data_IF_902556491953
#
_entry.id   IF_902556491953
#
_cell.length_a   1.000
_cell.length_b   1.000
_cell.length_c   1.000
_cell.angle_alpha   90.00
_cell.angle_beta   90.00
_cell.angle_gamma   90.00
#
_symmetry.space_group_name_H-M   'P 1'
#
loop_
_entity.id
_entity.type
_entity.pdbx_description
1 polymer ?
#
# COMPACT_ATOMS: atom_id res chain seq x y z
N UNK A 1 -10.16 1.59 -5.15
CA UNK A 1 -11.45 2.37 -4.84
C UNK A 1 -11.37 3.49 -3.74
N UNK A 2 -10.87 2.68 -2.07
CA UNK A 2 -10.76 4.47 -1.63
C UNK A 2 -9.92 5.94 -2.11
N UNK A 3 -8.81 5.85 -2.90
CA UNK A 3 -8.52 6.73 -3.46
C UNK A 3 -9.00 7.63 -4.59
N UNK A 4 -9.65 6.59 -5.28
CA UNK A 4 -10.31 6.86 -6.58
C UNK A 4 -12.04 7.79 -6.15
N UNK A 5 -12.57 7.40 -5.36
CA UNK A 5 -13.66 7.86 -4.71
C UNK A 5 -13.21 9.08 -4.14
N UNK A 6 -11.70 9.56 -2.91
CA UNK A 6 -12.20 10.27 -2.18
C UNK A 6 -11.30 11.37 -3.36
N UNK A 7 -10.36 10.85 -4.06
CA UNK A 7 -9.82 12.48 -4.62
C UNK A 7 -10.68 12.79 -6.30
N UNK A 8 -11.18 11.80 -6.77
CA UNK A 8 -12.33 11.89 -7.90
C UNK A 8 -13.65 12.09 -7.77
N UNK A 9 -14.62 11.09 -7.33
CA UNK A 9 -15.74 10.78 -7.30
C UNK A 9 -16.10 11.30 -6.42
N UNK A 10 -15.77 11.65 -5.25
CA UNK A 10 -16.05 12.58 -3.90
C UNK A 10 -16.44 13.82 -4.61
N UNK A 11 -17.45 14.79 -3.33
CA UNK A 11 -17.68 16.19 -3.42
C UNK A 11 -16.01 16.98 -3.38
N UNK A 12 -16.01 17.97 -4.04
CA UNK A 12 -15.14 18.73 -3.51
C UNK A 12 -14.84 19.65 -2.52
N UNK A 13 -13.87 19.79 -1.57
CA UNK A 13 -13.67 20.45 -0.24
C UNK A 13 -14.53 21.92 -0.93
N UNK A 14 -14.37 22.95 -0.03
CA UNK A 14 -14.93 23.82 0.20
C UNK A 14 -13.53 24.87 -0.08
N UNK A 15 -12.69 24.13 -0.04
CA UNK A 15 -11.43 24.90 0.20
C UNK A 15 -10.53 25.19 -1.15
N UNK A 16 -11.16 23.79 -2.09
CA UNK A 16 -11.07 23.78 -3.04
C UNK A 16 -11.31 24.75 -4.64
N UNK A 17 -12.12 25.84 -3.84
CA UNK A 17 -13.49 26.37 -4.44
C UNK A 17 -12.77 27.50 -5.00
N UNK A 18 -11.88 27.85 -4.60
CA UNK A 18 -10.69 28.57 -4.86
C UNK A 18 -10.08 28.29 -6.47
N UNK A 19 -10.06 28.91 -7.07
CA UNK A 19 -9.53 28.38 -8.26
C UNK A 19 -7.97 28.81 -8.61
N UNK A 20 -7.31 28.06 -7.55
CA UNK A 20 -5.86 28.14 -8.03
C UNK A 20 -5.74 27.38 -9.01
N UNK A 21 -5.61 27.59 -10.38
CA UNK A 21 -5.34 26.82 -11.83
C UNK A 21 -6.36 25.40 -11.56
N UNK A 22 -7.21 25.43 -12.18
CA UNK A 22 -8.32 24.56 -12.73
C UNK A 22 -7.79 24.13 -14.40
N UNK A 23 -6.52 24.27 -14.44
CA UNK A 23 -5.78 23.83 -15.87
C UNK A 23 -5.45 22.47 -15.54
N UNK A 24 -5.20 21.30 -16.58
CA UNK A 24 -5.00 20.01 -16.76
C UNK A 24 -3.51 20.20 -16.40
N UNK A 25 -3.05 19.05 -15.86
CA UNK A 25 -1.46 19.07 -15.49
C UNK A 25 -0.40 19.42 -16.80
N UNK A 26 0.72 20.40 -16.91
CA UNK A 26 1.25 20.90 -17.77
C UNK A 26 1.90 19.45 -18.49
N UNK A 27 1.91 19.36 -19.38
CA UNK A 27 2.30 18.13 -20.57
C UNK A 27 3.37 17.41 -20.18
N UNK A 28 4.59 18.51 -19.45
CA UNK A 28 5.71 17.27 -18.87
C UNK A 28 4.94 16.11 -17.90
N UNK A 29 3.89 16.55 -16.84
CA UNK A 29 3.45 15.59 -15.95
C UNK A 29 2.44 14.34 -16.61
N UNK A 30 2.08 14.67 -17.91
CA UNK A 30 1.07 14.10 -18.72
C UNK A 30 1.98 12.82 -19.31
N UNK A 31 2.88 13.43 -20.14
CA UNK A 31 3.80 12.36 -20.77
C UNK A 31 4.36 11.26 -20.32
N UNK A 32 5.41 11.05 -18.98
CA UNK A 32 5.19 9.84 -17.85
C UNK A 32 3.97 8.75 -17.73
N UNK A 33 2.91 9.31 -17.36
CA UNK A 33 1.66 9.11 -17.08
C UNK A 33 1.32 8.16 -18.33
N UNK A 34 1.04 8.75 -19.62
CA UNK A 34 0.27 8.15 -21.08
C UNK A 34 1.33 7.17 -21.43
N UNK A 35 2.54 7.80 -21.23
CA UNK A 35 4.08 6.55 -21.63
C UNK A 35 3.93 5.24 -20.95
N UNK A 36 3.35 5.60 -19.32
CA UNK A 36 3.47 4.04 -18.36
C UNK A 36 2.16 3.29 -19.21
N UNK A 37 0.80 3.91 -19.00
CA UNK A 37 -0.18 3.97 -19.78
C UNK A 37 -0.26 2.80 -20.83
N UNK A 38 0.32 3.21 -21.95
CA UNK A 38 0.70 2.68 -23.29
C UNK A 38 1.71 1.32 -22.77
N UNK A 39 2.52 1.58 -21.97
CA UNK A 39 3.16 0.11 -21.71
C UNK A 39 2.72 -0.57 -21.15
N UNK A 40 1.74 0.10 -19.97
CA UNK A 40 1.08 -1.51 -19.58
C UNK A 40 -0.32 -2.18 -20.41
N UNK A 41 -0.90 -1.53 -21.71
CA UNK A 41 -1.13 -1.97 -22.23
C UNK A 41 -0.99 -2.93 -23.21
N UNK A 42 0.44 -2.30 -23.80
CA UNK A 42 0.95 -3.19 -24.96
C UNK A 42 1.76 -4.33 -23.95
N UNK A 43 2.24 -4.30 -22.31
CA UNK A 43 2.85 -5.63 -22.23
C UNK A 43 1.68 -6.30 -21.32
N UNK A 44 0.32 -6.04 -21.13
CA UNK A 44 -0.53 -6.02 -20.64
C UNK A 44 -0.90 -7.37 -22.36
N UNK A 45 -1.51 -6.89 -23.35
CA UNK A 45 -2.62 -7.38 -23.98
C UNK A 45 -1.23 -8.66 -25.12
N UNK A 46 0.30 -8.20 -24.75
CA UNK A 46 1.00 -8.80 -25.82
C UNK A 46 1.71 -9.71 -25.33
N UNK A 47 1.58 -10.06 -23.83
CA UNK A 47 2.20 -10.62 -22.60
C UNK A 47 3.28 -11.67 -23.14
N UNK A 48 2.76 -12.45 -23.83
CA UNK A 48 3.40 -14.06 -24.61
C UNK A 48 4.58 -13.30 -25.86
N UNK A 49 4.35 -12.51 -26.48
CA UNK A 49 4.81 -12.22 -27.65
C UNK A 49 6.18 -10.93 -27.30
N UNK A 50 5.89 -10.18 -26.18
CA UNK A 50 6.96 -9.02 -26.53
C UNK A 50 7.40 -9.47 -24.49
N UNK A 51 7.06 -9.49 -23.39
CA UNK A 51 7.70 -9.49 -22.31
C UNK A 51 8.48 -10.88 -21.94
N UNK A 52 7.64 -11.80 -21.87
CA UNK A 52 8.24 -13.41 -22.43
C UNK A 52 9.21 -13.52 -22.98
N UNK A 53 8.65 -13.56 -24.42
CA UNK A 53 9.50 -13.40 -26.11
C UNK A 53 10.99 -12.82 -25.70
N UNK A 54 10.99 -11.83 -24.96
CA UNK A 54 12.43 -10.56 -25.39
C UNK A 54 12.77 -10.39 -24.11
N UNK A 55 12.73 -10.67 -23.22
CA UNK A 55 13.05 -10.46 -22.12
C UNK A 55 13.39 -11.02 -20.79
N UNK A 56 12.13 -12.59 -20.64
CA UNK A 56 11.96 -13.05 -19.55
C UNK A 56 12.51 -14.53 -20.11
N UNK A 57 12.30 -15.12 -20.97
CA UNK A 57 12.45 -16.32 -21.36
C UNK A 57 13.97 -15.99 -21.80
N UNK A 58 15.30 -15.44 -22.47
CA UNK A 58 16.58 -14.90 -22.78
C UNK A 58 17.86 -15.29 -21.91
N UNK A 59 16.79 -14.93 -20.78
CA UNK A 59 17.45 -14.37 -19.64
C UNK A 59 17.23 -15.95 -18.30
N UNK A 60 16.54 -16.68 -18.64
CA UNK A 60 16.24 -18.14 -18.04
C UNK A 60 16.73 -19.67 -19.22
N UNK A 61 17.97 -20.08 -18.41
CA UNK A 61 18.39 -21.35 -19.48
C UNK A 61 18.16 -22.72 -19.47
N UNK A 62 16.46 -22.64 -19.07
CA UNK A 62 15.44 -23.76 -18.65
C UNK A 62 14.66 -23.66 -19.58
N UNK A 63 13.66 -25.04 -19.13
CA UNK A 63 12.78 -25.35 -20.37
C UNK A 63 11.47 -24.35 -19.50
N UNK A 64 10.75 -23.07 -20.26
CA UNK A 64 9.37 -22.85 -18.82
C UNK A 64 8.16 -23.97 -19.30
N UNK A 65 7.58 -24.92 -18.69
CA UNK A 65 6.39 -25.11 -18.68
C UNK A 65 5.31 -24.21 -18.34
N UNK A 66 5.07 -23.98 -19.51
CA UNK A 66 3.09 -23.00 -19.24
C UNK A 66 2.36 -23.46 -18.32
N UNK A 67 2.11 -23.24 -17.41
CA UNK A 67 1.10 -24.22 -16.97
C UNK A 67 -0.56 -23.64 -17.12
N UNK A 68 -1.24 -23.33 -17.58
CA UNK A 68 -2.68 -22.51 -17.68
C UNK A 68 -3.50 -22.30 -19.26
N UNK A 69 -4.59 -21.58 -19.09
CA UNK A 69 -5.07 -21.61 -20.20
C UNK A 69 -5.45 -20.24 -20.17
N UNK A 70 -4.50 -19.23 -19.92
CA UNK A 70 -4.60 -17.88 -19.75
C UNK A 70 -4.15 -17.30 -21.03
N UNK A 71 -5.04 -16.66 -21.51
CA UNK A 71 -4.84 -16.14 -22.97
C UNK A 71 -5.31 -14.17 -22.78
N UNK A 72 -4.16 -13.54 -22.86
CA UNK A 72 -4.36 -12.02 -22.80
C UNK A 72 -5.03 -11.63 -24.24
N UNK A 73 -5.07 -11.65 -25.33
CA UNK A 73 -5.56 -11.55 -26.30
C UNK A 73 -6.88 -11.81 -27.06
N UNK A 74 -7.34 -13.03 -26.07
CA UNK A 74 -8.87 -13.34 -26.00
C UNK A 74 -9.85 -12.85 -25.08
N UNK A 75 -8.97 -12.31 -24.14
CA UNK A 75 -9.20 -12.15 -22.84
C UNK A 75 -9.81 -10.23 -23.41
N UNK A 76 -8.24 -9.76 -24.19
CA UNK A 76 -8.87 -7.91 -23.99
C UNK A 76 -9.97 -8.17 -25.31
N UNK A 77 -10.09 -9.17 -26.25
CA UNK A 77 -11.22 -9.10 -27.37
C UNK A 77 -12.77 -9.12 -26.51
N UNK A 78 -12.75 -10.23 -26.30
CA UNK A 78 -14.05 -10.49 -25.15
C UNK A 78 -14.49 -9.38 -24.20
N UNK A 79 -13.10 -8.10 -23.13
CA UNK A 79 -13.90 -7.31 -22.47
C UNK A 79 -14.02 -6.19 -23.40
N UNK A 80 -13.33 -6.33 -24.67
CA UNK A 80 -14.27 -4.79 -26.00
C UNK A 80 -15.17 -4.98 -26.37
N UNK A 81 -15.72 -6.73 -27.13
CA UNK A 81 -17.18 -6.93 -27.29
C UNK A 81 -17.77 -6.53 -25.71
N UNK A 82 -17.63 -6.97 -24.45
CA UNK A 82 -18.71 -6.60 -23.23
C UNK A 82 -18.68 -5.14 -23.21
N UNK A 83 -17.74 -4.78 -23.52
CA UNK A 83 -17.58 -3.09 -23.41
C UNK A 83 -18.52 -2.18 -24.72
N UNK A 84 -18.32 -2.74 -25.79
CA UNK A 84 -19.04 -2.32 -26.69
C UNK A 84 -20.39 -2.59 -26.76
N UNK A 85 -21.29 -3.91 -26.16
CA UNK A 85 -22.43 -4.37 -25.97
C UNK A 85 -22.56 -3.10 -24.77
N UNK A 86 -22.16 -3.30 -23.85
CA UNK A 86 -22.32 -2.07 -22.70
C UNK A 86 -23.02 -1.21 -23.14
N UNK A 87 -22.07 -0.68 -23.92
CA UNK A 87 -22.10 0.89 -24.66
C UNK A 87 -23.11 1.47 -25.46
N UNK A 88 -23.52 -0.10 -26.35
CA UNK A 88 -24.80 0.25 -26.94
C UNK A 88 -26.04 0.18 -26.54
N UNK A 89 -26.29 -0.46 -25.12
CA UNK A 89 -27.10 -0.82 -24.38
C UNK A 89 -27.45 0.84 -23.33
N UNK A 90 -26.37 1.28 -23.35
CA UNK A 90 -26.26 2.76 -22.63
C UNK A 90 -27.04 3.88 -23.79
N UNK A 91 -26.33 3.64 -25.21
CA UNK A 91 -26.99 4.44 -26.07
C UNK A 91 -28.76 4.21 -26.42
N UNK A 92 -29.12 3.09 -26.29
CA UNK A 92 -30.43 2.55 -26.65
C UNK A 92 -31.03 3.25 -25.31
N UNK A 93 -30.28 2.77 -24.08
CA UNK A 93 -31.10 3.69 -22.67
C UNK A 93 -31.05 5.19 -22.75
N UNK A 94 -30.30 5.94 -23.11
CA UNK A 94 -29.53 7.61 -23.35
C UNK A 94 -30.67 8.22 -24.06
N UNK A 95 -31.98 7.51 -24.65
CA UNK A 95 -32.86 8.36 -24.95
C UNK A 95 -33.87 8.58 -24.05
N UNK A 96 -34.05 8.14 -23.19
CA UNK A 96 -34.36 8.78 -21.28
C UNK A 96 -34.42 9.54 -20.67
N UNK A 97 -34.82 10.92 -20.34
CA UNK A 97 -34.58 11.76 -19.69
C UNK A 97 -34.06 11.44 -18.78
N UNK A 98 -32.77 11.44 -17.98
CA UNK A 98 -32.00 10.83 -16.81
C UNK A 98 -32.26 12.36 -15.93
N UNK A 99 -32.68 12.38 -14.87
CA UNK A 99 -33.14 13.34 -13.89
C UNK A 99 -31.58 13.48 -13.38
N UNK A 100 -31.36 14.98 -13.13
CA UNK A 100 -29.87 14.81 -12.09
C UNK A 100 -30.72 15.28 -11.17
N UNK A 101 -29.83 14.37 -9.46
CA UNK A 101 -30.70 14.42 -7.98
C UNK A 101 -29.44 15.46 -7.48
N UNK A 102 -29.62 15.91 -6.36
CA UNK A 102 -28.73 16.74 -5.41
C UNK A 102 -28.14 16.01 -4.45
N UNK A 103 -26.58 15.39 -4.22
CA UNK A 103 -26.66 14.32 -3.05
C UNK A 103 -26.78 14.26 -2.65
N UNK A 104 -27.46 12.98 -2.20
CA UNK A 104 -28.34 13.25 -0.40
C UNK A 104 -27.62 11.62 0.31
N UNK A 105 -27.93 12.24 1.65
CA UNK A 105 -27.38 10.59 2.78
C UNK A 105 -28.42 11.05 3.51
N UNK A 106 -29.13 9.79 3.79
CA UNK A 106 -30.35 9.20 4.85
C UNK A 106 -31.31 10.38 4.17
N UNK A 107 -31.59 10.95 3.04
CA UNK A 107 -32.44 11.92 2.73
C UNK A 107 -32.62 13.14 3.07
N UNK A 108 -31.16 13.87 3.57
CA UNK A 108 -30.39 15.21 3.48
C UNK A 108 -29.97 15.41 2.79
N UNK A 109 -29.54 16.55 1.98
CA UNK A 109 -28.58 17.01 1.38
C UNK A 109 -27.60 17.49 2.09
N UNK A 110 -26.37 16.69 1.46
CA UNK A 110 -24.70 16.93 2.08
C UNK A 110 -24.48 18.15 2.52
N UNK A 111 -24.57 19.41 1.05
CA UNK A 111 -24.25 20.65 1.61
C UNK A 111 -24.57 21.18 2.54
N UNK A 112 -25.51 21.01 2.89
CA UNK A 112 -26.19 21.58 4.44
C UNK A 112 -25.54 20.84 5.32
N UNK A 113 -24.93 19.80 5.68
CA UNK A 113 -24.74 18.95 6.97
C UNK A 113 -23.07 18.73 6.15
N UNK A 114 -22.03 19.32 6.14
CA UNK A 114 -21.08 18.77 5.42
C UNK A 114 -20.06 17.73 6.48
N UNK A 115 -20.82 17.32 8.05
CA UNK A 115 -20.06 16.53 8.94
C UNK A 115 -21.02 15.04 8.51
N UNK A 116 -22.12 14.97 7.56
CA UNK A 116 -22.25 13.59 6.95
C UNK A 116 -21.78 13.17 5.86
N UNK A 117 -20.67 14.00 5.45
CA UNK A 117 -19.54 13.56 4.41
C UNK A 117 -18.62 12.66 4.54
N UNK A 118 -18.99 11.27 4.17
CA UNK A 118 -18.22 10.66 4.45
C UNK A 118 -16.71 10.86 3.85
N UNK A 119 -15.63 10.83 5.01
CA UNK A 119 -14.11 11.10 4.52
C UNK A 119 -13.19 9.46 4.07
N UNK A 120 -12.21 9.84 3.08
CA UNK A 120 -12.26 8.95 2.61
C UNK A 120 -10.81 8.31 3.92
N UNK A 121 -10.53 9.04 4.91
CA UNK A 121 -9.96 8.60 5.62
C UNK A 121 -10.68 7.66 6.52
N UNK A 122 -11.96 7.21 7.24
CA UNK A 122 -12.81 7.19 7.52
C UNK A 122 -13.44 5.36 7.04
N UNK A 123 -12.98 5.76 5.54
CA UNK A 123 -13.90 4.26 4.52
C UNK A 123 -13.52 3.01 4.99
N UNK A 124 -12.26 3.06 5.84
CA UNK A 124 -11.92 1.39 6.60
C UNK A 124 -11.85 1.83 8.23
N UNK A 125 -12.55 2.22 8.52
CA UNK A 125 -12.80 2.51 10.23
C UNK A 125 -13.75 1.58 10.83
N UNK A 126 -14.65 1.04 9.56
CA UNK A 126 -15.46 -0.47 9.91
C UNK A 126 -14.26 -1.77 10.06
N UNK A 127 -13.45 -2.05 9.23
CA UNK A 127 -13.08 -2.96 8.79
C UNK A 127 -11.87 -3.18 10.32
N UNK A 128 -11.20 -1.85 10.32
CA UNK A 128 -10.06 -1.20 11.81
C UNK A 128 -11.07 -1.64 13.14
N UNK A 129 -12.40 -1.29 13.12
CA UNK A 129 -12.86 -1.63 14.32
C UNK A 129 -13.65 -3.05 15.24
N UNK A 130 -13.51 -4.01 13.70
CA UNK A 130 -13.85 -5.60 14.35
C UNK A 130 -12.64 -6.09 15.03
N UNK A 131 -12.95 -6.67 16.10
CA UNK A 131 -12.35 -7.26 17.03
C UNK A 131 -10.70 -7.50 17.26
N UNK A 132 -10.86 -8.59 16.35
CA UNK A 132 -9.29 -8.78 15.71
C UNK A 132 -8.48 -7.50 15.52
N UNK A 133 -9.10 -7.28 14.30
CA UNK A 133 -8.39 -6.45 13.42
C UNK A 133 -7.83 -4.81 14.25
N UNK A 134 -8.67 -4.40 15.26
CA UNK A 134 -8.21 -3.55 16.13
C UNK A 134 -7.78 -3.70 16.95
N UNK A 135 -7.26 -5.21 17.53
CA UNK A 135 -6.54 -5.44 18.70
C UNK A 135 -5.19 -5.56 17.60
N UNK A 136 -4.86 -5.74 16.54
CA UNK A 136 -3.71 -5.59 15.41
C UNK A 136 -3.44 -4.28 14.99
N UNK A 137 -4.39 -3.76 15.19
CA UNK A 137 -4.29 -1.94 14.43
C UNK A 137 -3.44 -1.50 16.39
N UNK A 138 -3.93 -1.67 16.97
CA UNK A 138 -3.66 -0.68 18.40
C UNK A 138 -2.15 -1.28 19.11
N UNK A 139 -1.77 -2.49 18.33
CA UNK A 139 -0.50 -2.95 18.08
C UNK A 139 0.23 -2.24 17.34
N UNK A 140 0.35 -2.24 16.37
CA UNK A 140 0.44 -1.07 15.47
C UNK A 140 0.96 0.48 15.89
N UNK A 141 -0.24 0.78 15.93
CA UNK A 141 0.02 2.11 17.04
C UNK A 141 0.71 2.16 18.20
N UNK A 142 0.78 1.44 18.71
CA UNK A 142 1.89 0.96 19.56
C UNK A 142 3.03 0.90 19.32
N UNK A 143 3.58 1.24 18.01
CA UNK A 143 4.95 0.57 17.32
C UNK A 143 5.48 -0.54 17.54
N UNK A 144 4.56 -2.00 17.79
CA UNK A 144 5.29 -3.41 18.29
C UNK A 144 5.64 -3.86 16.84
N UNK A 145 5.45 -3.24 16.10
CA UNK A 145 6.24 -3.98 14.97
C UNK A 145 7.23 -3.28 13.76
N UNK A 146 7.60 -2.39 14.59
CA UNK A 146 8.25 -0.99 13.85
C UNK A 146 9.60 -2.04 14.43
N UNK A 147 10.50 -2.51 13.18
CA UNK A 147 11.69 -2.89 13.73
C UNK A 147 12.43 -2.05 14.70
N UNK A 148 12.34 -0.90 14.31
CA UNK A 148 13.54 -0.03 14.90
C UNK A 148 13.06 0.50 16.19
N UNK A 149 11.99 0.73 16.52
CA UNK A 149 11.21 1.03 18.38
C UNK A 149 11.94 -0.48 18.92
N UNK A 150 11.36 -1.39 18.56
CA UNK A 150 11.64 -2.83 19.34
C UNK A 150 13.27 -2.75 19.07
N UNK A 151 13.91 -2.27 18.41
CA UNK A 151 15.79 -2.86 18.15
C UNK A 151 16.23 -1.37 19.15
N UNK A 152 15.38 -0.35 18.91
CA UNK A 152 16.00 0.72 20.53
C UNK A 152 15.74 0.28 21.59
N UNK A 153 14.25 -0.79 22.16
CA UNK A 153 14.08 -0.97 23.12
C UNK A 153 14.96 -1.54 23.60
N UNK A 154 15.42 -2.84 23.00
CA UNK A 154 16.37 -4.09 23.38
C UNK A 154 17.95 -3.71 23.24
N UNK A 155 18.29 -2.72 22.20
CA UNK A 155 19.61 -2.47 22.61
C UNK A 155 19.82 -1.28 23.94
N UNK A 156 18.90 -0.23 24.21
CA UNK A 156 19.06 0.37 25.40
C UNK A 156 18.83 -0.54 26.41
N UNK A 157 17.85 -1.50 26.34
CA UNK A 157 18.04 -2.34 27.78
C UNK A 157 19.38 -3.17 27.97
N UNK A 158 19.41 -3.71 26.73
CA UNK A 158 21.09 -4.58 26.96
C UNK A 158 22.26 -3.51 27.42
N UNK A 159 22.45 -2.63 26.94
CA UNK A 159 23.22 -1.09 27.49
C UNK A 159 23.00 -0.63 28.91
N UNK A 160 21.80 -1.32 29.40
CA UNK A 160 21.42 -0.36 30.41
C UNK A 160 22.44 -1.59 31.65
N UNK A 161 21.85 -2.93 31.29
CA UNK A 161 22.67 -3.89 31.90
C UNK A 161 24.04 -3.56 31.87
N UNK A 162 24.81 -3.78 30.69
CA UNK A 162 26.09 -3.67 30.50
C UNK A 162 26.75 -2.57 31.39
N UNK A 163 26.37 -1.11 31.36
CA UNK A 163 26.58 0.14 32.00
C UNK A 163 26.62 -0.35 33.27
N UNK A 164 25.67 -1.24 33.92
CA UNK A 164 25.64 -1.32 35.27
C UNK A 164 26.68 -2.27 35.73
N UNK A 165 26.87 -3.14 35.07
CA UNK A 165 28.32 -4.12 35.43
C UNK A 165 29.68 -3.05 35.34
N UNK A 166 29.82 -1.91 34.46
CA UNK A 166 30.83 -1.42 34.25
C UNK A 166 30.93 0.16 34.97
N UNK A 167 31.09 -0.49 36.26
CA UNK A 167 30.30 1.18 37.40
C UNK A 167 31.36 2.01 37.84
N UNK A 168 32.48 1.40 37.23
CA UNK A 168 33.77 2.67 37.22
C UNK A 168 34.45 2.04 38.91
N UNK A 169 34.30 1.06 39.33
CA UNK A 169 34.50 0.65 40.54
C UNK A 169 35.64 -0.20 40.69
N UNK A 170 37.15 -0.36 41.16
CA UNK A 170 38.28 -0.44 41.22
C UNK A 170 37.99 -2.08 41.61
N UNK A 171 37.67 -2.65 42.81
CA UNK A 171 36.90 -3.49 43.43
C UNK A 171 36.62 -5.00 42.40
N UNK A 172 34.97 -4.14 41.94
CA UNK A 172 34.59 -4.74 40.66
C UNK A 172 35.31 -5.45 39.85
N UNK A 173 36.40 -4.25 38.85
CA UNK A 173 37.16 -5.32 37.85
C UNK A 173 38.03 -6.24 38.51
N UNK A 174 38.57 -5.91 39.83
CA UNK A 174 39.38 -7.00 40.32
C UNK A 174 38.72 -8.59 40.37
N UNK A 175 37.58 -7.87 41.08
CA UNK A 175 36.60 -9.68 40.71
C UNK A 175 36.69 -9.92 39.67
N UNK A 176 36.50 -9.31 38.61
CA UNK A 176 35.94 -9.97 37.07
C UNK A 176 37.05 -10.46 36.62
N UNK A 177 38.26 -9.80 37.32
CA UNK A 177 40.09 -10.93 36.38
C UNK A 177 40.03 -11.70 37.51
N UNK A 178 39.55 -12.18 38.50
CA UNK A 178 39.81 -13.06 39.24
C UNK A 178 39.17 -14.18 38.52
N UNK A 179 37.29 -13.83 38.80
CA UNK A 179 36.53 -14.89 38.02
C UNK A 179 37.08 -15.20 36.77
N UNK A 180 37.65 -14.85 36.30
CA UNK A 180 37.62 -15.25 34.66
C UNK A 180 39.41 -15.91 34.75
N UNK A 181 40.14 -15.93 36.01
CA UNK A 181 41.48 -16.75 36.08
C UNK A 181 41.13 -17.90 36.13
N UNK A 182 39.59 -17.93 37.11
CA UNK A 182 39.07 -19.30 37.28
C UNK A 182 38.56 -19.80 36.60
N UNK A 183 37.66 -19.22 36.24
CA UNK A 183 37.04 -20.07 34.68
C UNK A 183 38.25 -20.45 33.64
N UNK A 184 39.32 -19.67 33.32
CA UNK A 184 40.29 -20.00 32.63
C UNK A 184 40.87 -21.19 32.86
N UNK A 185 41.59 -21.44 34.47
CA UNK A 185 42.38 -22.55 34.83
C UNK A 185 41.13 -23.85 35.04
N UNK A 186 39.61 -23.57 35.30
CA UNK A 186 39.23 -24.58 35.14
C UNK A 186 38.78 -24.75 33.94
N UNK A 187 39.05 -24.38 32.44
CA UNK A 187 39.01 -24.91 31.48
C UNK A 187 40.25 -25.60 31.06
N UNK A 188 41.10 -25.16 31.12
CA UNK A 188 42.54 -25.11 31.03
C UNK A 188 42.94 -26.80 31.59
N UNK A 189 42.63 -26.74 32.81
CA UNK A 189 43.40 -27.89 33.48
C UNK A 189 41.71 -29.32 33.74
N UNK A 190 40.85 -29.09 32.80
CA UNK A 190 39.89 -30.16 32.49
C UNK A 190 40.48 -30.79 31.25
#
# INVERSE_FOLDING_TARGET
>A
MKLTHAVFLGQSSAELKTPTGKGEGKFYLWLPSAVLAGLCILFGVFAYRIPWKNFILPSIEGEVAFSGMWNPSLATILILIGAGVGFLIFLAGAATKVKETEIFAGGEDIKNFPQMRESGTGFYNTIKEIAFFRMIYKMAERKMFDIYEVGKGLTFGCNRVLAYLHNGVLPTYLAWCLLGMIILFYILFR
#
